data_IF_107801573604
#
_entry.id   IF_107801573604
#
_cell.length_a   1.000
_cell.length_b   1.000
_cell.length_c   1.000
_cell.angle_alpha   90.00
_cell.angle_beta   90.00
_cell.angle_gamma   90.00
#
_symmetry.space_group_name_H-M   'P 1'
#
loop_
_entity.id
_entity.type
_entity.pdbx_description
1 polymer ?
#
# COMPACT_ATOMS: atom_id res chain seq x y z
N UNK A 1 -13.23 -21.66 -20.11
CA UNK A 1 -13.52 -20.32 -19.97
C UNK A 1 -13.79 -19.69 -18.13
N UNK A 2 -13.35 -19.91 -17.81
CA UNK A 2 -14.51 -19.44 -16.23
C UNK A 2 -14.97 -18.21 -16.63
N UNK A 3 -16.31 -18.40 -16.21
CA UNK A 3 -17.26 -17.34 -16.45
C UNK A 3 -17.36 -16.33 -14.81
N UNK A 4 -16.27 -15.86 -13.90
CA UNK A 4 -16.40 -15.83 -13.06
C UNK A 4 -16.98 -14.04 -13.36
N UNK A 5 -17.21 -13.46 -13.08
CA UNK A 5 -17.44 -12.07 -12.53
C UNK A 5 -16.58 -11.19 -12.60
N UNK A 6 -16.20 -10.09 -13.60
CA UNK A 6 -15.44 -8.79 -13.20
C UNK A 6 -14.81 -8.65 -11.30
N UNK A 7 -13.83 -8.85 -10.91
CA UNK A 7 -14.02 -8.41 -9.75
C UNK A 7 -12.73 -7.25 -9.24
N UNK A 8 -13.29 -6.27 -8.69
CA UNK A 8 -12.79 -5.18 -8.21
C UNK A 8 -11.55 -4.56 -7.14
N UNK A 9 -10.29 -5.18 -7.51
CA UNK A 9 -9.15 -5.13 -6.91
C UNK A 9 -8.41 -4.28 -6.23
N UNK A 10 -7.97 -4.06 -4.90
CA UNK A 10 -7.31 -3.13 -4.86
C UNK A 10 -5.96 -3.12 -4.50
N UNK A 11 -4.73 -2.56 -4.84
CA UNK A 11 -3.65 -2.93 -4.95
C UNK A 11 -2.91 -2.16 -3.62
N UNK A 12 -2.01 -2.97 -2.78
CA UNK A 12 -1.81 -2.21 -1.31
C UNK A 12 0.16 -2.33 -1.59
N UNK A 13 0.53 -1.64 -2.20
CA UNK A 13 1.59 -1.62 -2.00
C UNK A 13 2.64 -1.04 -0.73
N UNK A 14 3.89 -1.35 -0.22
CA UNK A 14 4.28 -1.00 0.84
C UNK A 14 5.51 -1.16 1.08
N UNK A 15 6.85 -0.88 2.16
CA UNK A 15 8.11 -1.43 2.48
C UNK A 15 7.81 -2.26 3.77
N UNK A 16 6.54 -1.87 4.53
CA UNK A 16 6.25 -2.40 5.85
C UNK A 16 7.23 -2.96 6.84
N UNK A 17 8.14 -2.04 6.86
CA UNK A 17 9.49 -2.57 7.55
C UNK A 17 8.98 -1.62 8.80
N UNK A 18 8.72 -2.11 10.39
CA UNK A 18 7.61 -3.45 9.99
C UNK A 18 5.81 -2.58 9.84
N UNK A 19 5.45 -3.65 9.15
CA UNK A 19 4.02 -4.02 9.56
C UNK A 19 3.29 -3.58 10.62
N UNK A 20 1.95 -2.53 10.44
CA UNK A 20 1.97 -2.23 11.98
C UNK A 20 -0.17 -2.25 11.90
N UNK A 21 -0.67 -2.08 13.07
CA UNK A 21 -1.97 -1.43 13.22
C UNK A 21 -3.01 -0.64 12.13
N UNK A 22 -1.94 0.13 12.02
CA UNK A 22 -2.05 1.40 10.85
C UNK A 22 -2.36 0.84 9.72
N UNK A 23 -1.99 -0.06 9.12
CA UNK A 23 -1.81 -1.19 7.87
C UNK A 23 -3.09 -2.03 7.83
N UNK A 24 -3.37 -2.41 8.64
CA UNK A 24 -4.54 -3.57 8.77
C UNK A 24 -5.92 -2.82 8.64
N UNK A 25 -5.55 -1.85 9.30
CA UNK A 25 -6.78 -0.64 10.00
C UNK A 25 -7.62 0.24 8.51
N UNK A 26 -6.26 -0.02 7.60
CA UNK A 26 -6.36 0.80 6.50
C UNK A 26 -7.37 -0.58 5.19
N UNK A 27 -6.81 -1.32 5.38
CA UNK A 27 -7.38 -2.45 4.51
C UNK A 27 -9.04 -2.67 4.81
N UNK A 28 -8.89 -3.17 6.26
CA UNK A 28 -10.58 -3.18 6.60
C UNK A 28 -10.97 -1.64 6.54
N UNK A 29 -10.73 -0.40 6.70
CA UNK A 29 -11.63 0.77 6.30
C UNK A 29 -11.92 0.76 4.36
N UNK A 30 -10.89 0.03 3.95
CA UNK A 30 -11.45 -0.20 2.31
C UNK A 30 -12.51 -0.44 2.30
N UNK A 31 -12.51 -1.64 3.01
CA UNK A 31 -13.55 -2.94 2.33
C UNK A 31 -14.71 -2.39 3.14
N UNK A 32 -14.89 -1.68 4.01
CA UNK A 32 -16.18 -1.00 4.29
C UNK A 32 -16.45 0.28 3.21
N UNK A 33 -15.68 0.80 2.92
CA UNK A 33 -15.64 2.35 2.21
C UNK A 33 -15.82 2.21 0.95
N UNK A 34 -15.04 1.22 0.25
CA UNK A 34 -15.14 0.46 -1.15
C UNK A 34 -15.59 -0.80 -1.29
N UNK A 35 -16.29 -1.11 -2.68
CA UNK A 35 -16.95 -2.13 -3.02
C UNK A 35 -15.53 -3.04 -3.68
N UNK A 36 -14.31 -2.75 -2.71
CA UNK A 36 -13.80 -4.19 -3.51
C UNK A 36 -14.07 -5.51 -2.95
N UNK A 37 -13.94 -6.55 -4.02
CA UNK A 37 -13.82 -8.04 -3.61
C UNK A 37 -12.55 -8.45 -3.09
N UNK A 38 -11.35 -7.80 -3.56
CA UNK A 38 -10.22 -8.50 -3.13
C UNK A 38 -9.03 -7.11 -2.87
N UNK A 39 -8.17 -7.21 -2.24
CA UNK A 39 -6.95 -6.90 -1.93
C UNK A 39 -5.53 -7.49 -1.90
N UNK A 40 -5.00 -7.01 -2.90
CA UNK A 40 -3.71 -7.75 -2.90
C UNK A 40 -2.23 -7.00 -2.65
N UNK A 41 -2.12 -6.78 -1.23
CA UNK A 41 -0.80 -6.69 -0.16
C UNK A 41 0.64 -7.32 -1.18
N UNK A 42 1.61 -6.34 -1.24
CA UNK A 42 2.49 -6.26 -2.38
C UNK A 42 3.79 -5.79 -1.68
N UNK A 43 4.50 -6.59 -0.39
CA UNK A 43 6.00 -5.99 0.39
C UNK A 43 7.03 -5.56 -0.68
N UNK A 44 7.37 -4.53 -0.99
CA UNK A 44 8.56 -4.14 -1.48
C UNK A 44 9.92 -5.26 -1.23
N UNK A 45 9.97 -5.47 -2.70
CA UNK A 45 11.52 -6.25 -2.50
C UNK A 45 13.36 -5.75 -2.03
N UNK A 46 13.19 -4.36 -2.65
CA UNK A 46 14.45 -3.52 -2.88
C UNK A 46 13.56 -2.15 -2.91
N UNK A 47 12.97 -1.41 -1.81
CA UNK A 47 12.40 -0.12 -2.24
C UNK A 47 13.64 0.94 -2.80
N UNK A 48 12.88 1.68 -4.35
CA UNK A 48 13.85 2.44 -4.26
C UNK A 48 14.38 3.64 -3.98
N UNK A 49 13.69 4.15 -3.33
CA UNK A 49 13.35 5.76 -2.01
C UNK A 49 14.52 5.39 -1.21
N UNK A 50 14.45 4.59 -0.93
CA UNK A 50 14.81 4.31 0.47
C UNK A 50 15.94 2.43 0.79
N UNK A 51 16.50 2.63 1.95
CA UNK A 51 17.10 1.18 2.67
C UNK A 51 15.96 1.12 3.42
N UNK A 52 15.56 -0.31 3.39
CA UNK A 52 15.36 -0.94 4.48
C UNK A 52 15.43 -1.48 5.86
N UNK A 53 15.23 -1.41 6.93
CA UNK A 53 16.28 -1.60 7.79
C UNK A 53 16.51 -3.19 8.49
N UNK A 54 15.48 -4.29 7.65
CA UNK A 54 15.25 -5.42 8.16
C UNK A 54 15.23 -6.08 6.77
N UNK A 55 15.46 -7.52 6.42
CA UNK A 55 15.74 -8.44 5.24
C UNK A 55 14.08 -8.34 4.31
N UNK A 56 13.98 -8.62 3.12
CA UNK A 56 13.00 -8.89 2.47
C UNK A 56 12.10 -9.52 3.07
N UNK A 57 12.87 -10.67 3.29
CA UNK A 57 12.19 -12.02 3.82
C UNK A 57 11.49 -11.81 5.32
N UNK A 58 11.88 -11.18 6.27
CA UNK A 58 11.78 -11.01 7.36
C UNK A 58 10.20 -9.88 7.23
N UNK A 59 10.56 -8.66 6.58
CA UNK A 59 9.23 -8.07 6.05
C UNK A 59 8.26 -8.91 5.93
N UNK A 60 8.05 -10.02 4.96
CA UNK A 60 7.35 -10.86 3.91
C UNK A 60 6.67 -11.49 5.19
N UNK A 61 7.77 -11.98 6.29
CA UNK A 61 6.77 -12.92 7.32
C UNK A 61 5.94 -12.02 8.17
N UNK A 62 6.55 -10.72 8.57
CA UNK A 62 5.45 -10.16 9.94
C UNK A 62 4.30 -9.77 8.38
N UNK A 63 4.12 -9.39 7.13
CA UNK A 63 3.55 -8.79 6.92
C UNK A 63 1.98 -10.11 6.18
N UNK A 64 2.75 -11.37 6.44
CA UNK A 64 1.96 -12.53 6.35
C UNK A 64 1.30 -12.89 7.09
N UNK A 65 2.21 -12.49 8.58
CA UNK A 65 1.36 -13.08 10.03
C UNK A 65 0.43 -12.00 10.16
N UNK A 66 0.37 -10.52 9.39
CA UNK A 66 -0.14 -9.37 10.09
C UNK A 66 -1.78 -9.22 9.54
N UNK A 67 -1.81 -9.81 8.28
CA UNK A 67 -2.70 -9.80 6.97
C UNK A 67 -3.45 -11.34 7.15
N UNK A 68 -2.86 -12.25 7.48
CA UNK A 68 -3.61 -14.04 7.30
C UNK A 68 -4.09 -14.12 6.20
N UNK A 69 -3.46 -13.90 5.34
CA UNK A 69 -4.46 -14.55 3.46
C UNK A 69 -5.31 -15.07 3.55
N UNK A 70 -6.35 -14.36 3.09
CA UNK A 70 -7.82 -14.90 2.67
C UNK A 70 -8.29 -15.13 1.48
N UNK A 71 -9.65 -15.33 0.99
CA UNK A 71 -9.92 -15.21 -0.35
C UNK A 71 -10.15 -13.67 -0.57
N UNK A 72 -9.87 -12.85 0.14
CA UNK A 72 -10.58 -11.24 0.03
C UNK A 72 -9.16 -10.28 0.29
N UNK A 73 -7.78 -11.03 0.82
CA UNK A 73 -6.50 -10.10 1.21
C UNK A 73 -5.80 -11.27 0.93
N UNK A 74 -4.82 -11.11 -0.39
CA UNK A 74 -3.93 -11.68 -1.37
C UNK A 74 -2.44 -11.17 -0.17
N UNK A 75 -1.36 -12.06 0.02
CA UNK A 75 -0.43 -11.54 -0.44
C UNK A 75 0.58 -11.67 -1.40
N UNK A 76 0.71 -11.12 -2.03
CA UNK A 76 2.05 -11.26 -3.38
C UNK A 76 3.40 -11.14 -3.05
N UNK A 77 4.09 -11.85 -2.56
CA UNK A 77 5.87 -11.46 -2.82
C UNK A 77 6.36 -11.58 -4.03
N UNK A 78 6.12 -10.84 -5.42
CA UNK A 78 6.39 -10.79 -6.63
C UNK A 78 7.53 -9.72 -6.30
N UNK A 79 7.73 -8.98 -5.84
CA UNK A 79 8.59 -8.27 -5.55
C UNK A 79 10.03 -8.82 -4.69
N UNK A 80 9.54 -9.18 -4.04
CA UNK A 80 10.76 -10.03 -3.00
C UNK A 80 11.43 -10.87 -3.56
N UNK A 81 10.66 -11.39 -4.84
CA UNK A 81 11.91 -12.81 -5.83
C UNK A 81 12.66 -11.82 -6.71
N UNK A 82 12.74 -10.83 -6.78
CA UNK A 82 12.98 -9.75 -7.80
C UNK A 82 14.30 -8.96 -7.32
N UNK A 83 15.03 -9.36 -8.05
CA UNK A 83 16.60 -8.48 -7.74
C UNK A 83 16.42 -6.80 -8.16
N UNK A 84 15.69 -6.57 -8.68
CA UNK A 84 16.02 -5.33 -9.51
C UNK A 84 15.11 -4.42 -8.31
N UNK A 85 14.91 -3.13 -8.15
CA UNK A 85 14.41 -2.01 -7.44
C UNK A 85 12.77 -2.34 -7.92
N UNK A 86 11.99 -2.34 -6.60
CA UNK A 86 10.46 -2.44 -6.60
C UNK A 86 9.80 -1.53 -7.41
N UNK A 87 10.08 -0.99 -8.40
CA UNK A 87 9.22 0.28 -9.58
C UNK A 87 7.30 -0.16 -9.71
N UNK A 88 7.00 0.53 -8.70
CA UNK A 88 5.59 0.33 -9.01
C UNK A 88 4.79 0.20 -10.07
N UNK A 89 5.14 0.52 -10.74
CA UNK A 89 5.13 0.88 -12.76
C UNK A 89 4.97 -0.80 -13.33
N UNK A 90 6.31 -1.58 -13.29
CA UNK A 90 6.80 -2.49 -13.13
C UNK A 90 6.14 -3.93 -12.80
N UNK A 91 5.71 -3.77 -11.10
CA UNK A 91 4.94 -4.40 -10.82
C UNK A 91 2.85 -4.38 -11.21
N UNK A 92 2.85 -2.97 -11.61
CA UNK A 92 1.41 -2.88 -11.94
C UNK A 92 1.19 -3.13 -13.50
N UNK A 93 2.54 -3.20 -14.49
CA UNK A 93 2.04 -3.75 -16.11
C UNK A 93 1.92 -5.59 -15.58
N UNK A 94 2.77 -5.88 -15.02
CA UNK A 94 2.37 -7.13 -14.71
C UNK A 94 0.90 -7.57 -13.96
N UNK A 95 0.58 -7.30 -12.90
CA UNK A 95 -0.44 -7.27 -12.50
C UNK A 95 -1.96 -6.77 -13.34
N UNK A 96 -2.00 -6.22 -14.64
CA UNK A 96 -2.80 -5.76 -15.31
C UNK A 96 -3.27 -7.11 -16.63
N UNK A 97 -1.31 -7.32 -16.70
CA UNK A 97 -0.98 -8.18 -17.58
C UNK A 97 -2.29 -10.04 -17.05
N UNK A 98 -1.81 -10.23 -16.03
CA UNK A 98 -2.51 -11.34 -15.35
C UNK A 98 -3.99 -10.85 -15.11
N UNK A 99 -4.40 -9.89 -15.12
CA UNK A 99 -5.85 -9.59 -14.50
C UNK A 99 -6.53 -8.47 -15.61
N UNK A 100 -6.44 -9.04 -17.04
CA UNK A 100 -7.29 -8.67 -17.91
C UNK A 100 -8.96 -8.44 -17.82
N UNK A 101 -9.82 -9.17 -17.24
CA UNK A 101 -11.19 -8.87 -17.28
C UNK A 101 -11.30 -8.59 -15.70
N UNK A 102 -10.51 -7.74 -14.70
CA UNK A 102 -10.67 -6.98 -13.36
C UNK A 102 -10.23 -6.00 -13.43
N UNK A 103 -10.80 -4.97 -12.74
CA UNK A 103 -10.63 -3.70 -12.40
C UNK A 103 -9.66 -3.75 -11.08
N UNK A 104 -8.64 -2.85 -11.41
CA UNK A 104 -7.24 -2.76 -10.83
C UNK A 104 -7.41 -1.21 -9.87
N UNK A 105 -7.54 -1.33 -9.17
CA UNK A 105 -7.19 0.87 -7.77
C UNK A 105 -5.70 0.32 -7.33
N UNK A 106 -4.93 1.27 -7.21
CA UNK A 106 -3.96 1.42 -6.54
C UNK A 106 -4.02 2.27 -5.26
N UNK A 107 -3.59 1.77 -4.30
CA UNK A 107 -3.99 2.17 -2.98
C UNK A 107 -2.59 2.75 -2.12
N UNK A 108 -2.69 3.87 -2.00
CA UNK A 108 -0.85 4.84 -1.47
C UNK A 108 -1.58 5.97 -0.03
N UNK A 109 -0.95 5.70 0.51
CA UNK A 109 -1.13 7.36 1.60
C UNK A 109 -0.79 8.75 0.67
N UNK A 110 -1.07 10.03 1.39
CA UNK A 110 -0.99 10.65 1.15
C UNK A 110 0.07 11.79 0.23
N UNK A 111 1.40 11.40 1.86
CA UNK A 111 2.26 11.08 1.73
C UNK A 111 3.36 10.96 0.55
N UNK A 112 2.84 9.61 0.35
CA UNK A 112 3.32 8.95 -0.99
C UNK A 112 3.07 9.57 -2.41
N UNK A 113 1.77 9.71 -2.17
CA UNK A 113 0.59 10.46 -3.32
C UNK A 113 1.53 11.85 -3.57
N UNK A 114 2.13 13.02 -2.51
CA UNK A 114 2.75 14.03 -2.74
C UNK A 114 3.81 13.95 -3.37
N UNK A 115 4.65 12.69 -3.16
CA UNK A 115 5.79 12.86 -4.27
C UNK A 115 5.48 11.91 -5.37
N UNK A 116 4.53 11.58 -5.72
CA UNK A 116 4.27 10.84 -6.94
C UNK A 116 5.10 11.35 -8.18
N UNK A 117 6.10 12.55 -8.71
CA UNK A 117 6.74 12.81 -9.18
C UNK A 117 8.03 12.29 -9.35
N UNK A 118 8.50 11.74 -8.09
CA UNK A 118 8.83 11.45 -7.87
C UNK A 118 9.62 9.37 -8.30
N UNK A 119 8.11 8.90 -8.95
CA UNK A 119 8.33 7.22 -8.91
C UNK A 119 8.90 7.60 -10.56
N UNK A 120 9.35 6.68 -10.05
CA UNK A 120 9.55 6.08 -12.11
C UNK A 120 8.72 5.88 -13.34
N UNK A 121 8.52 6.59 -13.86
CA UNK A 121 7.88 6.30 -14.97
C UNK A 121 6.65 6.81 -14.57
N UNK A 122 6.17 7.66 -14.01
CA UNK A 122 4.91 8.17 -12.66
C UNK A 122 3.57 8.56 -13.88
N UNK A 123 4.31 9.37 -14.92
CA UNK A 123 3.29 9.58 -16.01
C UNK A 123 2.16 8.49 -16.44
N UNK A 124 3.19 7.67 -17.10
CA UNK A 124 3.04 5.95 -17.45
C UNK A 124 2.25 5.81 -16.05
N UNK A 125 2.33 5.54 -15.24
CA UNK A 125 1.76 4.46 -13.99
C UNK A 125 0.19 5.87 -13.69
N UNK A 126 0.17 6.87 -13.63
CA UNK A 126 -1.16 7.47 -13.58
C UNK A 126 -2.44 7.29 -14.58
N UNK A 127 -1.90 7.06 -15.75
CA UNK A 127 -2.50 6.87 -16.98
C UNK A 127 -3.23 5.29 -16.99
N UNK A 128 -2.44 4.11 -16.44
CA UNK A 128 -3.08 2.98 -16.34
C UNK A 128 -3.58 2.69 -15.12
N UNK A 129 -3.80 3.26 -14.26
CA UNK A 129 -4.85 2.83 -13.43
C UNK A 129 -5.81 3.76 -12.36
N UNK A 130 -6.49 3.59 -11.88
CA UNK A 130 -6.82 4.65 -10.75
C UNK A 130 -6.55 4.69 -9.53
N UNK A 131 -6.68 5.58 -8.45
CA UNK A 131 -5.77 5.55 -7.37
C UNK A 131 -7.02 6.17 -6.08
N UNK A 132 -6.19 5.64 -5.16
CA UNK A 132 -7.06 5.49 -3.64
C UNK A 132 -5.84 6.03 -2.78
N UNK A 133 -6.26 7.42 -2.68
CA UNK A 133 -5.08 8.05 -1.55
C UNK A 133 -6.20 8.40 -0.31
N UNK A 134 -5.17 7.61 0.64
CA UNK A 134 -5.82 7.90 1.86
C UNK A 134 -4.62 9.00 2.75
N UNK A 135 -5.88 9.66 3.04
CA UNK A 135 -5.52 11.19 3.92
C UNK A 135 -5.28 11.01 5.07
N UNK A 136 -3.76 11.09 5.61
CA UNK A 136 -3.35 11.26 6.78
C UNK A 136 -3.49 12.36 7.48
N UNK A 137 -3.93 12.41 8.72
CA UNK A 137 -3.43 14.10 9.22
C UNK A 137 -2.28 14.62 9.45
N UNK A 138 -2.48 16.13 9.42
CA UNK A 138 -1.25 16.86 9.06
C UNK A 138 -0.67 16.74 7.83
N UNK A 139 -0.76 15.68 6.92
CA UNK A 139 0.04 15.55 5.28
C UNK A 139 -1.05 16.34 4.51
N UNK A 140 -1.40 17.85 4.29
CA UNK A 140 -1.52 18.26 3.46
C UNK A 140 -0.75 18.10 1.58
N UNK A 141 -1.50 18.29 0.88
CA UNK A 141 -0.86 18.06 -0.51
C UNK A 141 -0.52 19.05 -0.84
N UNK A 142 0.94 19.73 -1.10
CA UNK A 142 1.20 21.28 -1.30
C UNK A 142 0.53 21.53 -2.73
N UNK A 143 -0.30 22.84 -2.80
CA UNK A 143 -0.81 23.31 -3.93
C UNK A 143 -0.10 23.38 -5.06
N UNK A 144 1.26 23.66 -5.18
CA UNK A 144 2.08 23.67 -6.24
C UNK A 144 2.74 22.52 -6.65
N UNK A 145 2.48 21.28 -6.14
CA UNK A 145 2.78 20.30 -6.70
C UNK A 145 1.84 19.66 -7.83
N UNK A 146 2.48 18.52 -8.46
CA UNK A 146 2.04 17.84 -9.21
C UNK A 146 1.10 17.18 -8.83
N UNK A 147 1.21 16.43 -7.76
CA UNK A 147 0.00 15.62 -6.74
C UNK A 147 -1.33 16.34 -6.78
N UNK A 148 -1.37 18.09 -6.49
CA UNK A 148 -2.04 18.82 -6.62
C UNK A 148 -3.18 19.09 -7.56
N UNK A 149 -1.89 19.65 -8.77
CA UNK A 149 -2.24 19.59 -9.68
C UNK A 149 -3.08 17.94 -10.80
N UNK A 150 -2.75 16.68 -10.36
CA UNK A 150 -3.33 15.46 -10.72
C UNK A 150 -4.45 16.01 -10.18
N UNK A 151 -5.15 16.06 -8.92
CA UNK A 151 -6.21 16.01 -8.24
C UNK A 151 -7.09 17.14 -8.59
N UNK A 152 -6.97 18.33 -9.35
CA UNK A 152 -7.03 19.27 -10.04
C UNK A 152 -8.05 18.92 -11.53
N UNK A 153 -7.29 17.72 -12.00
CA UNK A 153 -7.66 17.21 -13.74
C UNK A 153 -8.39 15.60 -13.05
N UNK A 154 -8.16 15.17 -12.20
CA UNK A 154 -8.72 14.06 -11.53
C UNK A 154 -9.23 13.30 -10.98
N UNK A 155 -9.58 14.20 -10.08
CA UNK A 155 -10.43 13.99 -8.80
C UNK A 155 -11.98 13.38 -9.17
N UNK A 156 -12.24 12.56 -8.38
CA UNK A 156 -13.26 11.89 -7.89
C UNK A 156 -13.95 11.70 -6.69
N UNK A 157 -15.65 11.67 -6.77
CA UNK A 157 -15.94 11.39 -5.21
C UNK A 157 -17.51 10.28 -5.74
N UNK A 158 -16.95 9.89 -6.73
CA UNK A 158 -17.84 8.51 -7.04
C UNK A 158 -17.11 7.20 -7.37
N UNK A 159 -17.42 6.36 -6.64
CA UNK A 159 -16.49 5.67 -5.91
C UNK A 159 -16.87 4.11 -7.33
N UNK A 160 -18.00 4.38 -8.37
CA UNK A 160 -18.66 3.25 -9.07
C UNK A 160 -17.26 4.09 -10.75
N UNK A 161 -16.86 5.24 -10.94
CA UNK A 161 -15.73 5.92 -11.93
C UNK A 161 -14.33 5.10 -10.81
N UNK A 162 -14.10 4.10 -10.27
CA UNK A 162 -13.05 4.03 -9.85
C UNK A 162 -12.96 2.30 -10.36
N UNK A 163 -14.34 1.64 -10.52
CA UNK A 163 -14.08 0.39 -11.26
C UNK A 163 -14.18 0.59 -12.68
N UNK A 164 -14.62 1.62 -13.60
CA UNK A 164 -14.97 1.63 -14.88
C UNK A 164 -14.72 2.50 -15.75
N UNK A 165 -13.46 3.22 -14.70
CA UNK A 165 -12.60 4.26 -15.65
C UNK A 165 -11.34 3.90 -15.63
N UNK A 166 -10.41 5.37 -15.75
CA UNK A 166 -9.00 5.30 -15.69
C UNK A 166 -8.67 6.53 -15.81
N UNK A 167 -7.54 7.13 -14.81
CA UNK A 167 -7.02 8.26 -14.41
C UNK A 167 -7.79 8.84 -13.32
N UNK A 168 -8.68 8.08 -12.26
CA UNK A 168 -9.46 8.72 -11.19
C UNK A 168 -8.65 8.74 -10.02
N UNK A 169 -8.90 9.76 -8.80
CA UNK A 169 -8.29 9.71 -8.39
C UNK A 169 -8.94 10.18 -7.44
N UNK A 170 -9.17 9.02 -6.10
CA UNK A 170 -10.48 9.14 -4.63
C UNK A 170 -9.57 9.89 -4.02
N UNK A 171 -10.05 10.83 -3.05
CA UNK A 171 -9.57 11.08 -1.81
C UNK A 171 -10.30 10.54 -0.74
N UNK A 172 -10.06 9.42 0.18
CA UNK A 172 -10.30 8.95 1.25
C UNK A 172 -10.16 8.99 2.83
N UNK A 173 -10.85 9.71 3.45
CA UNK A 173 -10.50 9.80 4.83
C UNK A 173 -10.74 8.79 5.11
N UNK A 174 -9.68 8.35 6.08
CA UNK A 174 -9.97 7.72 7.33
C UNK A 174 -10.00 7.71 8.43
N UNK A 175 -9.90 6.69 9.74
CA UNK A 175 -9.42 7.78 10.97
C UNK A 175 -7.94 6.77 10.82
N UNK A 176 -7.14 7.22 11.05
CA UNK A 176 -5.41 6.68 11.27
C UNK A 176 -5.23 6.03 12.47
N UNK A 177 -4.45 5.34 12.81
CA UNK A 177 -3.94 4.96 13.76
C UNK A 177 -2.21 5.86 13.70
N UNK A 178 -2.11 6.96 15.12
CA UNK A 178 -1.30 8.05 14.22
C UNK A 178 0.04 7.59 14.76
N UNK A 179 0.75 6.43 14.26
CA UNK A 179 2.07 5.75 13.82
C UNK A 179 2.78 5.84 12.65
N UNK A 180 3.91 5.70 12.79
CA UNK A 180 4.56 4.93 11.89
C UNK A 180 5.47 4.31 11.68
N UNK A 181 5.47 3.09 10.68
CA UNK A 181 7.08 2.16 10.95
C UNK A 181 8.28 2.75 11.40
N UNK A 182 8.48 4.31 11.22
CA UNK A 182 9.95 5.29 11.85
C UNK A 182 9.73 5.29 12.99
N UNK A 183 8.65 5.62 13.65
CA UNK A 183 8.51 6.07 14.89
C UNK A 183 8.48 4.54 15.76
N UNK A 184 8.09 3.48 15.20
CA UNK A 184 7.78 2.36 15.59
C UNK A 184 9.49 1.76 15.89
N UNK A 185 10.24 1.79 14.79
CA UNK A 185 11.94 1.16 14.78
C UNK A 185 12.41 2.76 16.05
N UNK A 186 12.28 3.77 15.74
CA UNK A 186 13.24 4.36 16.85
C UNK A 186 12.27 4.75 18.09
N UNK A 187 11.39 3.36 18.86
CA UNK A 187 10.55 3.23 19.98
C UNK A 187 11.34 2.09 20.08
N UNK A 188 11.73 0.57 18.97
CA UNK A 188 12.44 -0.23 19.64
C UNK A 188 13.91 0.17 19.82
N UNK A 189 14.44 0.62 19.28
CA UNK A 189 15.57 1.09 19.00
C UNK A 189 16.20 1.99 21.03
N UNK A 190 15.14 2.63 21.50
CA UNK A 190 15.34 2.98 22.71
C UNK A 190 14.50 2.04 23.53
N UNK A 191 14.63 1.01 23.53
CA UNK A 191 13.72 -0.05 24.37
C UNK A 191 12.31 0.51 24.72
N UNK A 192 11.70 0.93 23.67
CA UNK A 192 9.97 1.68 24.68
C UNK A 192 9.41 0.05 24.02
N UNK A 193 8.06 0.16 24.63
CA UNK A 193 6.70 -0.92 24.66
C UNK A 193 6.42 0.06 23.20
N UNK A 194 6.28 -1.19 22.08
CA UNK A 194 5.60 -0.87 21.05
C UNK A 194 4.22 -1.35 20.50
N UNK A 195 3.61 -2.66 21.87
CA UNK A 195 2.90 -3.91 21.84
C UNK A 195 1.36 -2.48 21.43
N UNK A 196 1.27 -1.86 21.24
CA UNK A 196 -0.26 -1.10 21.36
C UNK A 196 0.34 -0.60 19.93
N UNK A 197 0.52 -0.59 19.21
CA UNK A 197 0.91 -0.25 17.36
C UNK A 197 0.84 -1.49 16.68
N UNK A 198 1.76 -2.68 17.06
CA UNK A 198 1.64 -3.94 16.52
C UNK A 198 0.83 -4.98 16.66
N UNK A 199 0.31 -5.80 15.75
CA UNK A 199 -0.17 -7.18 16.33
C UNK A 199 1.04 -8.09 17.03
N UNK A 200 -0.18 -9.21 17.77
CA UNK A 200 0.64 -9.82 19.18
C UNK A 200 1.59 -10.67 18.19
N UNK A 201 1.19 -11.13 17.17
CA UNK A 201 2.24 -12.19 16.13
C UNK A 201 3.34 -11.31 15.59
N UNK A 202 3.17 -10.17 14.99
CA UNK A 202 4.01 -9.25 14.41
C UNK A 202 4.95 -8.59 15.32
N UNK A 203 4.67 -8.50 16.57
CA UNK A 203 5.62 -8.19 18.00
C UNK A 203 6.10 -9.33 18.64
N UNK A 204 5.78 -10.75 18.46
CA UNK A 204 6.55 -11.72 18.82
C UNK A 204 7.91 -11.60 17.71
N UNK A 205 7.38 -11.76 16.17
CA UNK A 205 8.71 -11.73 15.35
C UNK A 205 9.79 -11.23 15.46
N UNK A 206 9.19 -9.91 16.23
CA UNK A 206 10.09 -8.60 16.18
C UNK A 206 11.51 -9.00 17.58
N UNK A 207 10.94 -9.32 18.17
CA UNK A 207 11.53 -10.01 19.55
C UNK A 207 12.14 -11.07 19.52
N UNK A 208 11.48 -12.12 18.90
CA UNK A 208 12.26 -12.94 18.24
C UNK A 208 13.46 -13.03 17.37
N UNK A 209 13.40 -12.32 16.60
CA UNK A 209 14.73 -11.90 15.74
C UNK A 209 15.42 -10.72 15.85
N UNK A 210 15.26 -10.17 17.26
CA UNK A 210 16.08 -9.00 17.89
C UNK A 210 16.01 -8.07 16.61
N UNK A 211 14.98 -7.97 15.83
CA UNK A 211 14.74 -6.94 15.05
C UNK A 211 14.81 -5.52 15.27
N UNK A 212 15.43 -4.45 14.52
CA UNK A 212 15.24 -3.09 14.76
C UNK A 212 16.33 -2.63 16.47
N UNK A 213 17.09 -3.84 16.98
CA UNK A 213 17.51 -2.99 17.93
C UNK A 213 18.88 -2.64 17.66
#
# INVERSE_FOLDING_TARGET
>A
MSNSKPEFIGIFGGTFDPVHKGHTEIIKNLFELIPLDKVIVIPNGIPPHRQASVSSEERLKMVSSAFKSSDTVVIDNREIKKKDPSYAISTLRELIEENPEHSLVWIMGSDAFAEIDRWYQWEDFIKMINIIVMVRPNHEIPMESVAYKLLQKSHTIDKEELSSGKEKILLLKIRPIEISSTEIRNKIYKGSDVSEFLLEEVNELINKGNLYQ
#
